data_IF_652041023142
#
_entry.id   IF_652041023142
#
_cell.length_a   1.000
_cell.length_b   1.000
_cell.length_c   1.000
_cell.angle_alpha   90.00
_cell.angle_beta   90.00
_cell.angle_gamma   90.00
#
_symmetry.space_group_name_H-M   'P 1'
#
loop_
_entity.id
_entity.type
_entity.pdbx_description
1 polymer ?
#
# COMPACT_ATOMS: atom_id res chain seq x y z
N UNK A 1 53.81 56.58 39.39
CA UNK A 1 53.14 55.04 39.98
C UNK A 1 51.67 54.85 39.76
N UNK A 2 50.86 54.48 39.10
CA UNK A 2 49.70 53.88 39.15
C UNK A 2 48.39 54.70 39.90
N UNK A 3 47.45 55.15 39.01
CA UNK A 3 46.51 54.40 38.58
C UNK A 3 45.74 53.56 39.54
N UNK A 4 44.65 53.00 39.56
CA UNK A 4 43.04 53.55 39.04
C UNK A 4 42.49 53.02 40.08
N UNK A 5 40.73 54.18 39.89
CA UNK A 5 39.71 53.90 40.96
C UNK A 5 38.71 53.05 40.72
N UNK A 6 38.75 51.68 41.57
CA UNK A 6 37.40 51.12 41.66
C UNK A 6 35.78 51.09 40.60
N UNK A 7 35.72 50.35 40.25
CA UNK A 7 34.26 50.43 39.21
C UNK A 7 33.90 49.23 40.22
N UNK A 8 32.55 48.53 40.31
CA UNK A 8 32.17 47.14 40.24
C UNK A 8 31.25 46.95 39.56
N UNK A 9 30.58 45.73 39.12
CA UNK A 9 29.47 45.35 38.64
C UNK A 9 29.73 44.88 37.03
N UNK A 10 29.41 43.98 36.54
CA UNK A 10 28.50 42.89 36.20
C UNK A 10 28.51 41.45 36.12
N UNK A 11 28.72 40.51 37.00
CA UNK A 11 28.43 39.32 36.65
C UNK A 11 27.71 39.07 35.26
N UNK A 12 27.44 38.75 34.08
CA UNK A 12 26.67 38.21 32.76
C UNK A 12 27.27 36.50 32.61
N UNK A 13 26.74 35.78 32.99
CA UNK A 13 26.88 34.03 32.63
C UNK A 13 26.19 34.26 31.59
N UNK A 14 26.79 34.22 30.18
CA UNK A 14 26.75 33.83 29.37
C UNK A 14 26.16 32.48 29.22
N UNK A 15 25.44 31.77 29.52
CA UNK A 15 24.85 30.54 29.44
C UNK A 15 25.44 30.25 27.94
N UNK A 16 25.70 28.88 27.66
CA UNK A 16 25.72 27.74 26.31
C UNK A 16 23.76 28.07 26.13
N UNK A 17 23.49 28.99 25.56
CA UNK A 17 21.82 28.47 24.47
C UNK A 17 22.43 28.01 23.22
N UNK A 18 21.83 26.28 23.93
CA UNK A 18 21.67 25.06 22.67
C UNK A 18 21.11 25.05 21.54
N UNK A 19 22.37 25.53 20.67
CA UNK A 19 21.90 25.06 19.07
C UNK A 19 21.36 23.81 18.99
N UNK A 20 20.48 23.26 19.81
CA UNK A 20 19.25 22.13 19.32
C UNK A 20 18.62 22.65 18.74
N UNK A 21 18.80 23.23 17.76
CA UNK A 21 17.57 23.19 17.13
C UNK A 21 16.75 21.94 16.99
N UNK A 22 15.63 21.91 17.52
CA UNK A 22 14.83 21.12 17.79
C UNK A 22 14.36 20.45 16.12
N UNK A 23 15.43 19.08 16.18
CA UNK A 23 14.62 17.99 15.52
C UNK A 23 13.17 17.94 16.19
N UNK A 24 12.24 19.12 15.14
CA UNK A 24 10.71 18.41 15.04
C UNK A 24 10.25 17.04 15.32
N UNK A 25 10.06 16.73 16.64
CA UNK A 25 9.65 15.50 16.65
C UNK A 25 8.61 15.26 15.81
N UNK A 26 8.45 14.46 14.98
CA UNK A 26 6.97 14.07 13.91
C UNK A 26 6.21 14.01 14.99
N UNK A 27 5.19 14.85 14.83
CA UNK A 27 4.41 14.12 15.18
C UNK A 27 3.38 12.77 14.84
N UNK A 28 2.77 12.18 15.68
CA UNK A 28 2.53 10.75 15.15
C UNK A 28 1.43 10.85 14.92
N UNK A 29 0.76 10.13 14.06
CA UNK A 29 -0.74 10.07 13.19
C UNK A 29 -1.27 9.99 14.21
N UNK A 30 -2.64 10.60 14.13
CA UNK A 30 -4.02 10.31 14.39
C UNK A 30 -4.39 9.52 14.11
N UNK A 31 -5.32 8.82 14.64
CA UNK A 31 -6.35 7.65 14.03
C UNK A 31 -7.21 8.23 12.48
N UNK A 32 -7.66 9.32 12.77
CA UNK A 32 -7.92 9.60 11.93
C UNK A 32 -7.44 10.27 10.46
N UNK A 33 -6.57 10.59 10.76
CA UNK A 33 -5.01 10.99 9.53
C UNK A 33 -4.67 9.37 9.18
N UNK A 34 -4.82 8.11 9.96
CA UNK A 34 -4.01 7.60 9.23
C UNK A 34 -5.51 6.59 8.40
N UNK A 35 -6.78 7.16 8.67
CA UNK A 35 -8.04 6.37 8.09
C UNK A 35 -8.10 7.58 6.63
N UNK A 36 -7.63 8.73 6.78
CA UNK A 36 -7.55 9.80 5.95
C UNK A 36 -6.90 8.93 4.58
N UNK A 37 -5.35 8.71 5.16
CA UNK A 37 -4.33 8.41 3.89
C UNK A 37 -4.80 7.14 3.30
N UNK A 38 -6.09 6.07 3.89
CA UNK A 38 -6.50 5.10 3.27
C UNK A 38 -7.50 5.39 2.70
N UNK A 39 -8.82 6.36 2.55
CA UNK A 39 -9.47 7.02 1.84
C UNK A 39 -8.78 7.70 0.55
N UNK A 40 -7.68 8.27 0.37
CA UNK A 40 -7.15 9.42 -0.44
C UNK A 40 -5.87 8.46 -1.43
N UNK A 41 -5.22 7.27 0.02
CA UNK A 41 -4.50 6.66 -1.38
C UNK A 41 -5.59 5.68 -2.17
N UNK A 42 -6.41 5.31 -1.28
CA UNK A 42 -7.62 4.14 -2.10
C UNK A 42 -7.96 5.06 -3.51
N UNK A 43 -8.74 6.34 -3.53
CA UNK A 43 -9.30 6.96 -4.45
C UNK A 43 -8.23 6.79 -5.76
N UNK A 44 -7.19 7.03 -5.51
CA UNK A 44 -6.20 7.39 -6.46
C UNK A 44 -5.43 6.12 -6.48
N UNK A 45 -5.83 5.00 -6.13
CA UNK A 45 -5.41 3.54 -6.73
C UNK A 45 -6.51 3.03 -7.49
N UNK A 46 -7.87 3.94 -7.33
CA UNK A 46 -8.64 3.49 -7.98
C UNK A 46 -8.93 3.88 -9.43
N UNK A 47 -8.51 5.29 -8.72
CA UNK A 47 -8.45 5.99 -10.71
C UNK A 47 -7.48 5.56 -11.55
N UNK A 48 -6.42 5.15 -11.10
CA UNK A 48 -4.72 4.25 -11.54
C UNK A 48 -5.18 2.89 -12.27
N UNK A 49 -6.30 2.35 -11.53
CA UNK A 49 -6.17 0.55 -11.63
C UNK A 49 -7.51 1.18 -13.26
N UNK A 50 -8.71 2.15 -13.32
CA UNK A 50 -9.47 2.32 -13.98
C UNK A 50 -8.29 2.76 -15.63
N UNK A 51 -8.11 3.87 -15.45
CA UNK A 51 -7.10 4.36 -16.47
C UNK A 51 -5.70 3.65 -17.04
N UNK A 52 -5.38 3.24 -16.42
CA UNK A 52 -4.22 2.39 -16.89
C UNK A 52 -4.56 0.63 -17.15
N UNK A 53 -5.17 0.25 -17.07
CA UNK A 53 -5.69 -1.30 -16.83
C UNK A 53 -6.69 -1.40 -18.08
N UNK A 54 -7.71 -0.24 -18.22
CA UNK A 54 -8.90 -0.43 -18.53
C UNK A 54 -9.79 -1.70 -18.65
N UNK A 55 -9.79 -2.20 -17.40
CA UNK A 55 -10.54 -2.87 -16.96
C UNK A 55 -12.22 -2.71 -16.61
N UNK A 56 -13.25 -3.14 -17.02
CA UNK A 56 -14.68 -3.00 -16.59
C UNK A 56 -15.21 -4.03 -15.37
N UNK A 57 -14.24 -4.68 -14.69
CA UNK A 57 -14.51 -5.68 -13.77
C UNK A 57 -13.99 -6.18 -12.59
N UNK A 58 -13.45 -5.17 -11.54
CA UNK A 58 -13.06 -5.25 -10.48
C UNK A 58 -13.56 -5.82 -9.06
N UNK A 59 -12.26 -7.27 -8.89
CA UNK A 59 -12.29 -7.78 -7.67
C UNK A 59 -11.66 -7.57 -6.42
N UNK A 60 -12.22 -7.39 -5.59
CA UNK A 60 -11.02 -6.94 -4.46
C UNK A 60 -11.50 -8.01 -3.22
N UNK A 61 -10.26 -8.73 -3.14
CA UNK A 61 -9.96 -9.38 -1.37
C UNK A 61 -9.08 -8.22 -0.71
N UNK A 62 -9.60 -8.29 0.53
CA UNK A 62 -8.66 -8.09 1.49
C UNK A 62 -8.53 -8.60 3.21
N UNK A 63 -7.85 -8.45 3.73
CA UNK A 63 -8.01 -8.96 5.34
C UNK A 63 -8.96 -7.75 5.73
N UNK A 64 -9.65 -8.90 6.96
CA UNK A 64 -11.03 -8.45 7.03
C UNK A 64 -10.21 -7.25 8.29
N UNK A 65 -10.27 -6.47 8.39
CA UNK A 65 -9.53 -5.11 9.19
C UNK A 65 -10.71 -3.37 8.89
N UNK A 66 -10.16 -2.54 9.90
CA UNK A 66 -11.04 -1.46 9.43
C UNK A 66 -9.65 -0.96 7.98
N UNK A 67 -8.81 -0.72 8.64
CA UNK A 67 -8.10 -0.15 7.59
C UNK A 67 -8.01 -0.53 6.17
N UNK A 68 -8.26 -1.71 5.71
CA UNK A 68 -8.69 -2.52 4.86
C UNK A 68 -9.65 -2.07 4.29
N UNK A 69 -10.78 -1.92 4.96
CA UNK A 69 -12.46 -1.90 4.58
C UNK A 69 -12.07 -0.11 4.52
N UNK A 70 -11.77 0.43 4.83
CA UNK A 70 -11.69 2.00 4.42
C UNK A 70 -10.99 2.59 3.32
N UNK A 71 -9.59 1.61 2.87
CA UNK A 71 -8.94 1.69 1.61
C UNK A 71 -10.07 1.23 0.25
N UNK A 72 -10.50 0.17 0.69
CA UNK A 72 -11.26 -0.54 -0.21
C UNK A 72 -12.42 0.71 -0.79
N UNK A 73 -13.28 0.93 0.38
CA UNK A 73 -13.72 2.16 -0.46
C UNK A 73 -13.84 3.12 -0.48
N UNK A 74 -12.45 3.47 -0.09
CA UNK A 74 -11.39 4.85 -1.14
C UNK A 74 -11.33 4.06 -2.76
N UNK A 75 -10.93 2.96 -2.76
CA UNK A 75 -11.03 2.28 -4.36
C UNK A 75 -11.80 2.09 -5.20
N UNK A 76 -12.85 1.44 -4.83
CA UNK A 76 -14.27 1.54 -5.08
C UNK A 76 -14.61 3.31 -5.67
N UNK A 77 -14.84 4.14 -4.58
CA UNK A 77 -15.00 5.66 -5.24
C UNK A 77 -14.17 6.34 -6.42
N UNK A 78 -12.55 5.78 -6.18
CA UNK A 78 -12.19 6.53 -7.30
C UNK A 78 -12.16 5.71 -8.75
N UNK A 79 -12.24 4.12 -8.28
CA UNK A 79 -12.44 3.47 -9.88
C UNK A 79 -13.97 3.52 -10.48
N UNK A 80 -14.99 4.05 -9.50
CA UNK A 80 -16.60 4.46 -10.44
C UNK A 80 -16.33 5.67 -10.98
N UNK A 81 -15.39 6.34 -10.56
CA UNK A 81 -15.33 8.10 -10.99
C UNK A 81 -15.73 8.30 -12.85
N UNK A 82 -15.40 7.53 -13.50
CA UNK A 82 -15.15 7.42 -14.59
C UNK A 82 -15.55 6.37 -15.92
N UNK A 83 -16.50 5.73 -14.85
CA UNK A 83 -17.21 4.31 -15.20
C UNK A 83 -18.51 3.61 -14.22
N UNK A 84 -19.46 4.64 -14.03
CA UNK A 84 -20.17 4.52 -13.05
C UNK A 84 -21.08 3.09 -12.75
N UNK A 85 -21.12 2.62 -13.94
CA UNK A 85 -21.59 1.09 -14.38
C UNK A 85 -20.20 0.03 -14.78
N UNK A 86 -19.01 0.27 -14.24
CA UNK A 86 -18.00 -0.83 -14.15
C UNK A 86 -18.80 -1.79 -12.76
N UNK A 87 -18.37 -3.25 -12.84
CA UNK A 87 -18.56 -4.03 -11.99
C UNK A 87 -17.48 -3.60 -11.03
N UNK A 88 -17.94 -3.81 -9.37
CA UNK A 88 -16.86 -3.96 -8.17
C UNK A 88 -17.59 -5.05 -7.34
N UNK A 89 -16.58 -6.24 -7.12
CA UNK A 89 -17.06 -6.70 -6.21
C UNK A 89 -16.13 -6.68 -4.95
N UNK A 90 -16.37 -6.66 -4.02
CA UNK A 90 -15.23 -7.04 -2.16
C UNK A 90 -15.48 -7.56 -1.57
N UNK A 91 -14.56 -8.45 -1.14
CA UNK A 91 -14.71 -9.61 0.30
C UNK A 91 -13.56 -9.49 0.78
N UNK A 92 -13.92 -9.70 2.30
CA UNK A 92 -13.54 -9.55 3.09
C UNK A 92 -13.05 -10.64 3.77
N UNK A 93 -12.15 -11.09 4.19
CA UNK A 93 -11.25 -12.55 4.60
C UNK A 93 -10.68 -12.43 5.84
N UNK A 94 -11.04 -13.76 6.56
CA UNK A 94 -10.35 -14.18 7.64
C UNK A 94 -9.43 -15.49 8.08
N UNK A 95 -10.48 -16.50 7.25
CA UNK A 95 -10.54 -17.78 7.36
C UNK A 95 -10.49 -18.28 6.32
N UNK A 96 -9.88 -19.58 5.92
CA UNK A 96 -9.57 -20.65 4.69
C UNK A 96 -10.98 -20.47 3.92
N UNK A 97 -11.73 -20.70 4.44
CA UNK A 97 -13.22 -20.61 4.34
C UNK A 97 -14.16 -19.53 3.39
N UNK A 98 -13.29 -18.14 4.82
CA UNK A 98 -13.66 -16.90 3.57
C UNK A 98 -13.11 -16.84 2.42
N UNK A 99 -11.65 -17.24 2.33
CA UNK A 99 -10.98 -16.93 0.86
C UNK A 99 -11.49 -17.89 0.17
N UNK A 100 -11.78 -19.15 0.52
CA UNK A 100 -12.76 -19.80 -0.80
C UNK A 100 -13.38 -19.36 -1.53
N UNK A 101 -14.60 -18.80 -0.74
CA UNK A 101 -15.84 -18.14 -0.68
C UNK A 101 -15.78 -17.18 -1.61
N UNK A 102 -14.86 -16.01 -1.21
CA UNK A 102 -13.98 -15.26 -2.00
C UNK A 102 -13.93 -15.23 -3.82
N UNK A 103 -12.81 -16.28 -3.37
CA UNK A 103 -12.20 -16.60 -4.62
C UNK A 103 -13.31 -16.99 -5.58
N UNK A 104 -14.60 -17.67 -5.14
CA UNK A 104 -15.56 -17.89 -6.12
C UNK A 104 -16.17 -16.56 -6.70
N UNK A 105 -16.41 -15.85 -5.62
CA UNK A 105 -17.10 -14.71 -6.38
C UNK A 105 -16.31 -14.01 -7.11
N UNK A 106 -14.69 -13.80 -7.01
CA UNK A 106 -13.80 -13.03 -8.20
C UNK A 106 -13.69 -13.49 -9.32
N UNK A 107 -14.19 -15.06 -9.81
CA UNK A 107 -13.83 -15.93 -11.08
C UNK A 107 -14.41 -14.77 -12.64
N UNK A 108 -14.96 -14.33 -12.25
CA UNK A 108 -15.81 -13.25 -13.60
C UNK A 108 -15.05 -11.79 -13.20
N UNK A 109 -14.31 -11.51 -12.76
CA UNK A 109 -13.50 -10.44 -12.92
C UNK A 109 -12.50 -10.43 -13.36
N UNK A 110 -12.11 -9.46 -13.91
CA UNK A 110 -11.24 -8.80 -15.28
C UNK A 110 -10.08 -8.54 -14.11
N UNK A 111 -10.18 -8.16 -13.29
CA UNK A 111 -8.62 -8.15 -12.11
C UNK A 111 -9.18 -7.90 -11.01
N UNK A 112 -8.55 -8.43 -9.89
CA UNK A 112 -8.26 -8.95 -8.67
C UNK A 112 -7.63 -8.13 -7.88
N UNK A 113 -7.82 -7.13 -7.10
CA UNK A 113 -6.77 -5.94 -6.41
C UNK A 113 -6.34 -6.87 -4.90
N UNK A 114 -5.34 -7.26 -4.49
CA UNK A 114 -5.12 -8.21 -3.28
C UNK A 114 -4.24 -7.09 -1.93
N UNK A 115 -5.35 -6.67 -1.13
CA UNK A 115 -4.94 -5.80 -0.10
C UNK A 115 -4.27 -5.89 1.29
N UNK A 116 -3.28 -6.71 1.57
CA UNK A 116 -2.80 -7.70 2.98
C UNK A 116 -1.63 -6.82 3.22
N UNK A 117 -2.25 -5.47 3.87
CA UNK A 117 -0.64 -4.75 4.00
C UNK A 117 -0.97 -4.11 5.58
N UNK A 118 -1.62 -3.50 5.96
CA UNK A 118 -2.15 -2.57 6.94
C UNK A 118 -2.59 -2.91 8.54
N UNK A 119 -3.45 -3.82 9.19
CA UNK A 119 -3.41 -3.61 10.02
C UNK A 119 -2.88 -5.22 11.57
N UNK A 120 -2.66 -6.07 10.61
CA UNK A 120 -1.61 -7.63 10.89
C UNK A 120 -0.90 -7.54 11.22
N UNK A 121 -0.03 -8.10 12.22
CA UNK A 121 1.23 -8.73 11.80
C UNK A 121 1.52 -9.01 9.96
N UNK A 122 2.92 -8.69 9.48
CA UNK A 122 3.47 -9.20 8.36
C UNK A 122 2.87 -10.97 8.21
N UNK A 123 3.55 -11.80 9.32
CA UNK A 123 3.63 -13.36 9.34
C UNK A 123 1.55 -13.81 9.22
N UNK A 124 0.66 -13.10 9.66
CA UNK A 124 -0.54 -13.24 9.55
C UNK A 124 -0.69 -12.75 7.69
N UNK A 125 -0.24 -11.50 7.61
CA UNK A 125 -1.14 -11.26 6.15
C UNK A 125 0.04 -12.12 4.97
N UNK A 126 0.78 -12.31 5.34
CA UNK A 126 1.73 -13.89 4.56
C UNK A 126 0.69 -14.80 4.28
N UNK A 127 0.28 -15.16 5.74
CA UNK A 127 -0.47 -16.62 5.93
C UNK A 127 -2.27 -16.65 4.65
N UNK A 128 -2.79 -15.88 5.24
CA UNK A 128 -3.88 -15.00 4.21
C UNK A 128 -3.59 -15.18 2.86
N UNK A 129 -2.63 -14.23 2.39
CA UNK A 129 -2.45 -14.47 1.16
C UNK A 129 -1.86 -15.29 0.68
N UNK A 130 -1.30 -16.14 0.89
CA UNK A 130 -1.00 -17.12 0.41
C UNK A 130 -2.40 -18.18 0.56
N UNK A 131 -2.89 -18.48 1.21
CA UNK A 131 -4.07 -19.41 1.19
C UNK A 131 -4.89 -18.72 -0.05
N UNK A 132 -5.09 -17.31 -0.37
CA UNK A 132 -5.88 -16.64 -1.43
C UNK A 132 -4.68 -17.09 -2.18
N UNK A 133 -3.71 -16.74 -2.92
CA UNK A 133 -3.40 -17.10 -4.22
C UNK A 133 -3.24 -18.91 -4.16
N UNK A 134 -3.21 -19.60 -3.41
CA UNK A 134 -3.42 -21.13 -3.71
C UNK A 134 -4.73 -21.34 -3.90
N UNK A 135 -5.76 -20.48 -3.23
CA UNK A 135 -7.36 -20.63 -3.88
C UNK A 135 -7.40 -19.81 -5.15
N UNK A 136 -6.58 -19.00 -5.68
CA UNK A 136 -6.83 -18.33 -7.11
C UNK A 136 -6.39 -19.61 -7.94
N UNK A 137 -5.45 -20.17 -7.24
CA UNK A 137 -4.64 -21.29 -8.32
C UNK A 137 -5.15 -22.40 -8.33
N UNK A 138 -5.91 -22.77 -7.81
CA UNK A 138 -7.03 -24.10 -7.81
C UNK A 138 -7.92 -23.90 -8.32
N UNK A 139 -8.64 -22.32 -8.52
CA UNK A 139 -9.85 -22.25 -9.40
C UNK A 139 -9.44 -21.75 -10.49
N UNK A 140 -8.18 -21.55 -11.15
CA UNK A 140 -7.60 -21.16 -12.56
C UNK A 140 -7.67 -19.85 -12.98
N UNK A 141 -8.25 -18.92 -11.74
CA UNK A 141 -8.28 -17.55 -12.19
C UNK A 141 -7.42 -17.28 -13.17
N UNK A 142 -8.16 -16.55 -14.16
CA UNK A 142 -7.13 -15.89 -15.54
C UNK A 142 -6.96 -14.27 -15.61
N UNK A 143 -7.69 -13.98 -14.62
CA UNK A 143 -8.03 -12.24 -14.64
C UNK A 143 -6.74 -11.81 -14.19
N UNK A 144 -6.36 -10.48 -14.10
CA UNK A 144 -5.11 -9.64 -13.56
C UNK A 144 -4.98 -9.95 -12.15
N UNK A 145 -3.90 -10.46 -11.21
CA UNK A 145 -3.86 -10.07 -10.01
C UNK A 145 -3.14 -8.80 -9.47
N UNK A 146 -3.60 -7.93 -9.19
CA UNK A 146 -2.91 -6.70 -8.72
C UNK A 146 -2.17 -6.75 -6.96
N UNK A 147 -1.28 -6.32 -6.96
CA UNK A 147 -0.89 -6.85 -5.50
C UNK A 147 -0.62 -5.05 -5.06
N UNK A 148 -1.22 -4.88 -3.60
CA UNK A 148 -0.91 -3.32 -2.73
C UNK A 148 0.11 -2.80 -2.82
N UNK A 149 0.23 -1.58 -2.51
CA UNK A 149 1.43 -1.33 -2.03
C UNK A 149 2.32 -1.46 -1.40
N UNK A 150 1.82 -1.64 0.21
CA UNK A 150 2.49 -2.00 1.38
C UNK A 150 2.55 -4.29 1.18
N UNK A 151 1.55 -4.20 0.62
CA UNK A 151 1.94 -5.76 0.50
C UNK A 151 3.25 -6.39 -0.46
N UNK A 152 3.12 -5.52 -1.60
CA UNK A 152 4.50 -5.62 -2.48
C UNK A 152 5.63 -4.99 -1.77
N UNK A 153 5.62 -4.09 -1.13
CA UNK A 153 6.96 -3.11 -0.56
C UNK A 153 7.48 -4.21 0.50
N UNK A 154 6.73 -4.80 1.73
CA UNK A 154 6.63 -6.02 2.52
C UNK A 154 7.24 -7.27 1.44
N UNK A 155 7.32 -7.28 0.47
CA UNK A 155 7.95 -8.29 -0.27
C UNK A 155 6.97 -9.85 0.55
N UNK A 156 5.92 -9.56 1.07
CA UNK A 156 5.33 -10.61 0.85
C UNK A 156 5.16 -12.07 0.12
N UNK A 157 4.15 -11.62 -1.69
CA UNK A 157 4.61 -12.13 -2.14
C UNK A 157 6.09 -12.88 -2.99
N UNK A 158 7.00 -12.10 -2.96
CA UNK A 158 8.44 -12.95 -3.03
C UNK A 158 8.63 -14.06 -1.70
N UNK A 159 8.74 -13.74 -0.70
CA UNK A 159 8.73 -14.73 0.40
C UNK A 159 7.68 -15.68 -0.01
N UNK A 160 6.05 -15.80 -0.33
CA UNK A 160 5.33 -16.86 -1.02
C UNK A 160 5.87 -17.64 -1.91
N UNK A 161 6.44 -16.79 -3.00
CA UNK A 161 7.11 -17.72 -4.11
C UNK A 161 8.52 -18.28 -3.77
N UNK A 162 9.09 -18.12 -2.91
CA UNK A 162 10.40 -18.90 -2.39
C UNK A 162 9.98 -20.27 -1.84
N UNK A 163 8.46 -20.28 -0.94
CA UNK A 163 8.08 -21.17 -0.24
C UNK A 163 6.89 -22.12 -0.28
N UNK A 164 6.68 -21.78 -1.75
CA UNK A 164 4.98 -22.75 -2.26
C UNK A 164 5.54 -22.62 -3.61
N UNK A 165 5.66 -23.71 -4.33
CA UNK A 165 5.95 -24.02 -5.72
C UNK A 165 4.80 -24.43 -6.23
N UNK A 166 3.32 -24.25 -5.67
CA UNK A 166 2.32 -24.18 -6.55
C UNK A 166 1.77 -22.66 -6.74
N UNK A 167 2.07 -21.63 -5.94
CA UNK A 167 1.96 -20.48 -5.93
C UNK A 167 2.99 -19.89 -7.09
N UNK A 168 4.12 -20.04 -7.07
CA UNK A 168 5.39 -20.24 -7.87
C UNK A 168 4.78 -20.61 -9.18
N UNK A 169 4.40 -21.87 -10.12
CA UNK A 169 4.36 -21.93 -11.37
C UNK A 169 2.88 -21.69 -11.22
N UNK A 170 1.94 -20.84 -10.49
CA UNK A 170 0.46 -20.32 -10.94
C UNK A 170 1.34 -18.85 -11.24
N UNK A 171 2.01 -18.27 -10.49
CA UNK A 171 2.49 -16.77 -10.61
C UNK A 171 2.98 -16.74 -12.07
N UNK A 172 3.57 -17.69 -12.35
CA UNK A 172 5.06 -17.38 -13.25
C UNK A 172 3.75 -18.00 -15.01
N UNK A 173 2.61 -17.68 -15.00
CA UNK A 173 2.17 -17.89 -15.98
C UNK A 173 0.96 -16.76 -15.87
N UNK A 174 0.39 -16.31 -15.11
CA UNK A 174 -0.64 -15.60 -14.61
C UNK A 174 -0.13 -13.64 -15.33
N UNK A 175 -1.05 -13.26 -14.96
CA UNK A 175 -0.87 -11.82 -15.42
C UNK A 175 -1.14 -11.25 -13.96
N UNK A 176 0.14 -10.12 -14.21
CA UNK A 176 0.61 -10.27 -12.42
C UNK A 176 0.64 -8.82 -12.55
N UNK A 177 0.47 -7.56 -11.29
CA UNK A 177 0.08 -6.63 -11.43
C UNK A 177 1.02 -5.99 -10.29
N UNK A 178 1.45 -4.78 -9.76
CA UNK A 178 1.41 -4.05 -8.48
C UNK A 178 1.68 -2.96 -8.16
N UNK A 179 1.12 -2.17 -7.07
CA UNK A 179 1.32 -0.61 -7.16
C UNK A 179 2.93 -0.39 -6.55
N UNK A 180 3.68 0.92 -6.73
CA UNK A 180 4.83 0.86 -6.13
C UNK A 180 4.77 2.47 -5.60
N UNK A 181 4.96 2.81 -4.22
CA UNK A 181 5.06 4.56 -4.24
C UNK A 181 6.05 5.19 -4.36
N UNK A 182 6.39 6.01 -5.12
CA UNK A 182 7.79 6.82 -4.44
C UNK A 182 7.33 8.54 -4.65
N UNK A 183 7.49 8.25 -2.68
CA UNK A 183 7.04 9.36 -2.24
C UNK A 183 7.91 10.60 -2.13
N UNK A 184 9.49 10.48 -2.17
CA UNK A 184 10.05 11.31 -2.65
C UNK A 184 9.69 12.15 -4.32
N UNK A 185 9.35 11.50 -5.27
CA UNK A 185 8.45 12.30 -6.45
C UNK A 185 7.05 12.32 -6.11
N UNK A 186 6.52 12.53 -4.92
CA UNK A 186 5.06 12.23 -4.48
C UNK A 186 4.23 11.50 -5.79
N UNK A 187 4.64 10.20 -6.03
CA UNK A 187 4.23 9.36 -7.23
C UNK A 187 3.54 8.33 -6.88
N UNK A 188 2.53 7.14 -7.78
CA UNK A 188 2.27 6.22 -7.29
C UNK A 188 2.42 5.55 -8.62
N UNK A 189 3.16 4.53 -9.66
CA UNK A 189 3.03 3.83 -10.21
C UNK A 189 2.24 2.34 -10.54
N UNK A 190 1.83 1.90 -11.53
CA UNK A 190 0.90 0.57 -11.96
C UNK A 190 2.00 -0.44 -12.07
N UNK A 191 2.76 -1.14 -11.87
CA UNK A 191 3.96 -1.94 -12.39
C UNK A 191 3.33 -3.26 -13.25
N UNK A 192 3.72 -3.74 -14.13
CA UNK A 192 3.26 -4.79 -14.92
C UNK A 192 4.52 -5.82 -13.96
N UNK A 193 4.14 -7.07 -13.76
CA UNK A 193 5.08 -8.06 -12.80
C UNK A 193 5.37 -9.03 -13.44
N UNK A 194 6.31 -9.54 -13.97
CA UNK A 194 6.84 -10.65 -14.57
C UNK A 194 7.45 -11.47 -13.54
N UNK A 195 7.18 -13.13 -13.49
CA UNK A 195 7.74 -13.95 -12.32
C UNK A 195 8.54 -15.20 -13.07
N UNK A 196 10.15 -15.44 -12.92
CA UNK A 196 11.07 -16.44 -13.63
C UNK A 196 11.69 -17.09 -12.69
N UNK A 197 11.53 -17.92 -12.14
CA UNK A 197 11.29 -19.24 -11.03
C UNK A 197 11.05 -18.35 -9.91
N UNK A 198 12.13 -17.51 -8.91
CA UNK A 198 11.66 -16.74 -7.74
C UNK A 198 12.20 -15.81 -7.97
N UNK A 199 12.50 -14.70 -8.84
CA UNK A 199 13.10 -13.53 -9.48
C UNK A 199 11.76 -13.29 -10.08
N UNK A 200 11.34 -11.77 -9.65
CA UNK A 200 10.73 -10.81 -9.98
C UNK A 200 11.57 -9.22 -10.77
N UNK A 201 10.61 -9.62 -11.76
CA UNK A 201 10.96 -8.36 -12.68
C UNK A 201 9.72 -6.88 -12.62
N UNK A 202 9.86 -5.91 -12.30
CA UNK A 202 8.90 -5.17 -12.79
C UNK A 202 8.73 -4.04 -14.26
N UNK A 203 8.18 -4.02 -14.52
CA UNK A 203 8.11 -2.87 -15.85
C UNK A 203 6.86 -1.74 -16.01
N UNK A 204 7.14 -0.58 -15.72
CA UNK A 204 5.98 0.62 -15.43
C UNK A 204 4.83 0.40 -16.78
N UNK A 205 3.77 0.66 -16.11
CA UNK A 205 2.35 0.50 -17.06
C UNK A 205 1.82 1.68 -17.46
N UNK A 206 2.19 2.58 -15.78
CA UNK A 206 1.74 3.91 -16.11
C UNK A 206 1.93 4.74 -14.69
N UNK A 207 1.87 5.91 -14.42
CA UNK A 207 1.81 6.58 -12.76
C UNK A 207 1.37 7.43 -12.68
N UNK A 208 0.48 8.20 -11.44
CA UNK A 208 -0.08 9.25 -11.36
C UNK A 208 0.61 10.09 -10.36
N UNK A 209 0.16 11.26 -10.30
CA UNK A 209 0.94 11.98 -8.96
C UNK A 209 -0.05 11.62 -7.69
N UNK A 210 0.03 11.67 -7.01
CA UNK A 210 -0.30 11.71 -5.21
C UNK A 210 -0.61 13.21 -4.85
N UNK A 211 -1.20 13.38 -4.04
CA UNK A 211 -2.06 14.78 -3.54
C UNK A 211 -1.30 15.42 -2.52
N UNK A 212 -0.33 16.37 -2.72
CA UNK A 212 0.27 17.05 -1.26
C UNK A 212 -0.01 16.36 -0.22
N UNK A 213 -1.49 16.72 0.05
CA UNK A 213 -1.89 16.40 1.42
C UNK A 213 -1.39 14.65 1.98
N UNK A 214 -1.80 14.02 0.79
CA UNK A 214 -1.90 12.71 0.64
C UNK A 214 -0.03 12.39 1.26
N UNK A 215 0.75 12.88 0.71
CA UNK A 215 2.29 12.91 0.36
C UNK A 215 2.53 13.61 2.03
N UNK A 216 2.13 14.68 2.59
CA UNK A 216 2.63 15.61 3.59
C UNK A 216 2.29 14.28 4.90
N UNK A 217 0.81 13.57 4.88
CA UNK A 217 0.53 12.29 5.54
C UNK A 217 1.81 11.17 6.05
N UNK A 218 1.71 10.63 4.50
CA UNK A 218 3.02 9.85 4.39
C UNK A 218 4.54 10.20 4.77
N UNK A 219 4.76 10.92 4.35
CA UNK A 219 6.03 11.73 5.21
C UNK A 219 5.99 11.82 6.85
N UNK A 220 4.92 11.46 7.38
CA UNK A 220 4.77 11.81 8.91
C UNK A 220 4.49 10.02 9.30
N UNK A 221 4.00 9.07 8.38
CA UNK A 221 4.07 7.80 8.87
C UNK A 221 5.26 6.68 9.24
#
# INVERSE_FOLDING_TARGET
MRKSIISAMIVGFMGMGSMAAYAEAKQPLTAGEAQTIRIMAGATIGQTLQGAMNVTHLGVISNRSRVCGTLVGGIGGGYLTTQGDAGFVYESVATEEDVKAAVARMMEQEAVYLAFGGEFQRDENIKVLEQTLVALADANYQGTIVFHATTWAQQQPQDILKNNAKVAGYLASAKLAAITLDIPNSQAALQKVTVTGTDVKLEEMGRVDLREDLVALFRRA
#
